data_IF_154728123024
#
_entry.id   IF_154728123024
#
_cell.length_a   1.000
_cell.length_b   1.000
_cell.length_c   1.000
_cell.angle_alpha   90.00
_cell.angle_beta   90.00
_cell.angle_gamma   90.00
#
_symmetry.space_group_name_H-M   'P 1'
#
loop_
_entity.id
_entity.type
_entity.pdbx_description
1 polymer ?
#
# COMPACT_ATOMS: atom_id res chain seq x y z
N UNK A 1 -26.65 33.88 -26.92
CA UNK A 1 -27.38 33.53 -25.73
C UNK A 1 -27.53 32.21 -25.52
N UNK A 2 -27.09 30.82 -25.18
CA UNK A 2 -27.89 29.81 -25.62
C UNK A 2 -28.86 29.39 -24.23
N UNK A 3 -30.28 29.09 -25.01
CA UNK A 3 -31.61 29.23 -24.25
C UNK A 3 -31.14 27.64 -22.92
N UNK A 4 -31.60 27.73 -22.11
CA UNK A 4 -31.03 27.05 -20.85
C UNK A 4 -32.12 25.74 -21.03
N UNK A 5 -31.55 24.68 -22.30
CA UNK A 5 -31.74 23.34 -22.21
C UNK A 5 -30.44 23.23 -22.21
N UNK A 6 -30.19 22.11 -21.56
CA UNK A 6 -28.90 21.45 -21.05
C UNK A 6 -28.65 20.41 -22.11
N UNK A 7 -27.64 20.47 -23.11
CA UNK A 7 -27.49 19.77 -24.20
C UNK A 7 -26.82 17.90 -23.90
N UNK A 8 -26.72 17.37 -25.15
CA UNK A 8 -25.89 16.39 -24.71
C UNK A 8 -24.55 16.34 -23.95
N UNK A 9 -23.82 17.08 -25.44
CA UNK A 9 -23.05 18.15 -25.27
C UNK A 9 -22.09 17.91 -23.50
N UNK A 10 -22.55 18.77 -23.26
CA UNK A 10 -22.99 19.41 -21.34
C UNK A 10 -23.09 18.28 -20.94
N UNK A 11 -23.53 17.26 -20.70
CA UNK A 11 -23.37 16.17 -20.02
C UNK A 11 -22.30 15.54 -20.27
N UNK A 12 -22.10 15.33 -21.06
CA UNK A 12 -20.68 14.50 -21.80
C UNK A 12 -19.53 15.34 -21.02
N UNK A 13 -19.33 16.52 -21.31
CA UNK A 13 -18.50 17.71 -20.82
C UNK A 13 -18.21 17.34 -19.47
N UNK A 14 -19.44 17.50 -18.56
CA UNK A 14 -19.44 17.48 -17.49
C UNK A 14 -18.94 15.99 -16.67
N UNK A 15 -19.20 14.85 -17.23
CA UNK A 15 -19.08 14.05 -17.14
C UNK A 15 -17.72 13.33 -17.44
N UNK A 16 -17.10 13.79 -18.46
CA UNK A 16 -15.72 13.71 -18.68
C UNK A 16 -14.61 14.27 -17.76
N UNK A 17 -15.46 15.62 -16.89
CA UNK A 17 -14.65 16.39 -15.99
C UNK A 17 -14.76 15.81 -14.41
N UNK A 18 -15.74 15.29 -14.27
CA UNK A 18 -16.25 14.59 -13.22
C UNK A 18 -15.31 12.81 -13.29
N UNK A 19 -15.30 12.28 -13.85
CA UNK A 19 -14.49 11.43 -14.30
C UNK A 19 -12.57 11.18 -14.37
N UNK A 20 -12.47 12.49 -14.68
CA UNK A 20 -10.93 13.04 -14.85
C UNK A 20 -10.55 12.86 -13.71
N UNK A 21 -11.05 13.99 -12.66
CA UNK A 21 -11.24 14.22 -11.36
C UNK A 21 -11.06 13.19 -10.69
N UNK A 22 -11.95 12.43 -10.71
CA UNK A 22 -11.83 10.73 -10.05
C UNK A 22 -11.06 9.76 -10.22
N UNK A 23 -10.78 9.89 -11.77
CA UNK A 23 -8.90 9.16 -12.42
C UNK A 23 -7.80 9.49 -11.20
N UNK A 24 -7.87 11.08 -10.85
CA UNK A 24 -6.18 11.60 -10.78
C UNK A 24 -6.90 11.38 -9.28
N UNK A 25 -7.47 10.83 -8.20
CA UNK A 25 -7.83 10.86 -7.00
C UNK A 25 -7.76 9.26 -7.21
N UNK A 26 -7.95 8.24 -7.82
CA UNK A 26 -7.88 7.24 -7.51
C UNK A 26 -6.30 6.47 -7.82
N UNK A 27 -5.67 7.46 -8.92
CA UNK A 27 -4.36 7.38 -9.37
C UNK A 27 -3.34 7.69 -7.98
N UNK A 28 -3.30 8.55 -7.60
CA UNK A 28 -2.91 9.46 -6.35
C UNK A 28 -2.92 8.29 -4.85
N UNK A 29 -4.50 7.83 -5.08
CA UNK A 29 -5.16 7.06 -3.96
C UNK A 29 -4.13 5.34 -3.77
N UNK A 30 -3.72 4.93 -5.36
CA UNK A 30 -3.23 4.17 -5.33
C UNK A 30 -1.98 4.10 -5.28
N UNK A 31 -1.18 4.88 -5.80
CA UNK A 31 0.23 5.17 -5.36
C UNK A 31 0.66 5.29 -3.35
N UNK A 32 -0.44 5.84 -3.06
CA UNK A 32 -0.18 5.95 -1.19
C UNK A 32 -0.80 4.54 -0.91
N UNK A 33 -1.58 3.43 -1.23
CA UNK A 33 -2.21 2.52 -1.17
C UNK A 33 -1.19 1.43 -0.73
N UNK A 34 -0.64 1.45 -2.32
CA UNK A 34 1.15 0.67 -2.35
C UNK A 34 2.24 1.34 -1.69
N UNK A 35 2.31 2.04 -1.49
CA UNK A 35 3.57 2.55 -0.32
C UNK A 35 3.20 2.01 1.10
N UNK A 36 1.81 2.68 1.50
CA UNK A 36 1.49 1.63 2.96
C UNK A 36 0.94 0.21 3.11
N UNK A 37 1.12 -0.17 1.87
CA UNK A 37 1.03 -1.64 1.81
C UNK A 37 2.92 -2.28 1.76
N UNK A 38 3.70 -1.73 1.02
CA UNK A 38 4.95 -2.03 1.16
C UNK A 38 5.80 -1.65 2.68
N UNK A 39 5.37 -0.84 3.15
CA UNK A 39 5.88 -0.67 4.66
C UNK A 39 5.06 -1.23 5.72
N UNK A 40 3.82 -1.69 5.81
CA UNK A 40 3.53 -2.19 6.84
C UNK A 40 3.96 -3.80 6.28
N UNK A 41 4.36 -4.14 4.97
CA UNK A 41 4.95 -5.82 4.94
C UNK A 41 6.22 -5.71 5.51
N UNK A 42 6.74 -4.48 5.11
CA UNK A 42 8.59 -4.46 6.10
C UNK A 42 8.92 -4.51 7.71
N UNK A 43 7.77 -3.96 8.11
CA UNK A 43 7.35 -3.77 9.37
C UNK A 43 7.01 -5.21 9.62
N UNK A 44 6.23 -6.31 9.05
CA UNK A 44 5.74 -7.58 9.84
C UNK A 44 7.11 -7.88 9.65
N UNK A 45 7.77 -7.84 8.41
CA UNK A 45 8.91 -9.15 8.77
C UNK A 45 9.92 -8.62 9.83
N UNK A 46 10.34 -7.33 10.16
CA UNK A 46 11.35 -7.19 11.27
C UNK A 46 10.43 -7.93 11.80
N UNK A 47 8.92 -7.41 13.17
CA UNK A 47 8.69 -8.09 13.85
C UNK A 47 8.90 -9.69 14.02
N UNK A 48 8.35 -10.38 12.56
CA UNK A 48 8.95 -11.84 13.00
C UNK A 48 10.67 -12.02 12.66
N UNK A 49 11.01 -11.68 12.32
CA UNK A 49 12.95 -11.62 12.53
C UNK A 49 13.19 -11.66 14.08
N UNK A 50 12.51 -10.16 14.52
CA UNK A 50 12.80 -10.27 15.77
C UNK A 50 12.52 -10.90 16.60
N UNK A 51 11.31 -11.58 17.01
CA UNK A 51 9.96 -12.42 17.75
C UNK A 51 11.53 -13.94 17.23
N UNK A 52 11.74 -13.99 15.93
CA UNK A 52 12.35 -15.87 15.75
C UNK A 52 13.78 -15.45 16.31
N UNK A 53 14.48 -14.21 16.38
CA UNK A 53 15.76 -14.33 16.73
C UNK A 53 15.76 -14.47 18.16
N UNK A 54 15.14 -13.68 18.76
CA UNK A 54 14.60 -13.79 20.51
C UNK A 54 14.43 -15.08 20.87
N UNK A 55 13.58 -16.02 20.58
CA UNK A 55 13.07 -16.95 20.36
C UNK A 55 14.65 -17.74 20.38
N UNK A 56 14.95 -18.18 18.86
CA UNK A 56 16.06 -18.87 18.87
C UNK A 56 17.58 -18.63 19.92
N UNK A 57 17.67 -17.55 20.04
CA UNK A 57 18.85 -17.05 20.80
C UNK A 57 18.84 -18.26 22.35
N UNK A 58 17.70 -17.74 22.68
CA UNK A 58 16.91 -18.57 23.82
C UNK A 58 16.87 -20.61 24.19
N UNK A 59 16.75 -20.33 22.66
CA UNK A 59 16.71 -22.31 22.78
C UNK A 59 18.00 -22.71 21.65
N UNK A 60 19.10 -21.66 21.59
CA UNK A 60 20.26 -22.45 21.55
C UNK A 60 21.44 -23.47 22.24
N UNK A 61 21.39 -24.57 22.12
CA UNK A 61 22.34 -25.39 23.00
C UNK A 61 23.55 -24.99 22.66
N UNK A 62 23.91 -24.69 23.40
CA UNK A 62 25.86 -24.59 24.01
C UNK A 62 26.28 -25.99 23.86
N UNK A 63 26.95 -26.63 22.50
CA UNK A 63 27.70 -27.72 22.71
C UNK A 63 29.51 -27.65 22.96
N UNK A 64 30.08 -27.83 24.27
CA UNK A 64 31.15 -28.08 24.07
C UNK A 64 31.85 -28.81 23.35
N UNK A 65 32.82 -28.26 22.58
CA UNK A 65 33.45 -29.50 21.62
C UNK A 65 34.46 -29.93 22.85
N UNK A 66 34.18 -31.13 23.28
CA UNK A 66 35.54 -31.98 23.58
C UNK A 66 36.79 -32.72 22.58
N UNK A 67 37.66 -32.04 22.22
CA UNK A 67 38.42 -32.51 21.23
C UNK A 67 39.27 -33.72 22.49
N UNK A 68 38.62 -34.91 22.11
CA UNK A 68 39.32 -36.07 22.29
C UNK A 68 40.73 -36.34 21.70
#
# INVERSE_FOLDING_TARGET
MSDGNVTRSDIEAKFRELQSDMSDAAESAKGKVTIAAAVAGVLVLLLVYVLGRKAGKKRSTVVEIRRL
#
